data_IF_042102928970
#
_entry.id   IF_042102928970
#
_cell.length_a   1.000
_cell.length_b   1.000
_cell.length_c   1.000
_cell.angle_alpha   90.00
_cell.angle_beta   90.00
_cell.angle_gamma   90.00
#
_symmetry.space_group_name_H-M   'P 1'
#
loop_
_entity.id
_entity.type
_entity.pdbx_description
1 polymer ?
#
# COMPACT_ATOMS: atom_id res chain seq x y z
N UNK A 1 6.68 6.47 -7.22
CA UNK A 1 7.69 6.89 -6.41
C UNK A 1 6.83 8.57 -6.35
N UNK A 2 6.48 9.42 -7.00
CA UNK A 2 6.85 11.11 -6.34
C UNK A 2 5.27 10.68 -5.32
N UNK A 3 4.04 9.92 -5.55
CA UNK A 3 3.15 9.67 -4.59
C UNK A 3 3.42 9.55 -3.22
N UNK A 4 4.84 8.66 -3.43
CA UNK A 4 5.30 7.62 -1.69
C UNK A 4 5.87 8.85 -1.40
N UNK A 5 6.63 9.86 -1.96
CA UNK A 5 7.04 10.84 -1.31
C UNK A 5 6.69 11.75 -0.80
N UNK A 6 5.14 12.84 -1.35
CA UNK A 6 4.17 13.66 -0.94
C UNK A 6 3.47 12.96 -0.01
N UNK A 7 3.19 11.40 0.50
CA UNK A 7 2.49 10.87 1.68
C UNK A 7 3.75 10.70 2.79
N UNK A 8 4.94 10.57 2.64
CA UNK A 8 6.20 10.59 3.40
C UNK A 8 6.02 11.88 3.94
N UNK A 9 5.94 12.84 3.52
CA UNK A 9 6.41 14.62 3.87
C UNK A 9 5.01 14.62 4.63
N UNK A 10 4.01 13.91 4.38
CA UNK A 10 2.42 14.36 4.40
C UNK A 10 2.83 13.87 6.14
N UNK A 11 2.89 12.58 6.39
CA UNK A 11 3.41 12.05 7.49
C UNK A 11 4.33 12.81 8.82
N UNK A 12 5.79 12.88 8.24
CA UNK A 12 6.47 13.83 8.53
C UNK A 12 6.30 15.13 9.12
N UNK A 13 5.31 15.88 8.35
CA UNK A 13 4.67 17.03 9.15
C UNK A 13 4.07 16.67 10.03
N UNK A 14 3.46 15.51 10.41
CA UNK A 14 2.52 15.16 11.31
C UNK A 14 0.56 15.38 10.90
N UNK A 15 0.65 15.79 9.50
CA UNK A 15 -0.74 15.70 8.66
C UNK A 15 -1.74 14.84 8.82
N UNK A 16 -0.59 13.57 8.60
CA UNK A 16 -1.53 12.07 8.19
C UNK A 16 -0.65 11.45 9.53
N UNK A 17 -1.33 10.33 10.28
CA UNK A 17 -0.67 9.58 11.24
C UNK A 17 -0.37 8.15 10.14
N UNK A 18 -0.74 7.89 9.12
CA UNK A 18 -0.03 6.38 8.38
C UNK A 18 0.02 6.64 7.02
N UNK A 19 0.89 5.52 6.57
CA UNK A 19 0.52 5.71 5.32
C UNK A 19 0.04 4.21 4.64
N UNK A 20 -0.81 4.03 3.79
CA UNK A 20 -1.41 3.06 3.31
C UNK A 20 -1.26 2.90 1.50
N UNK A 21 -0.18 2.27 1.29
CA UNK A 21 0.24 1.72 0.61
C UNK A 21 -0.02 0.60 -0.47
N UNK A 22 -1.14 0.47 -1.18
CA UNK A 22 -2.24 -0.62 -1.79
C UNK A 22 -2.01 -0.36 -3.40
N UNK A 23 -1.26 -2.15 -3.51
CA UNK A 23 -1.26 -2.58 -4.91
C UNK A 23 -2.38 -3.62 -5.36
N UNK A 24 -2.73 -3.87 -6.61
CA UNK A 24 -2.66 -4.47 -6.90
C UNK A 24 -2.05 -5.25 -7.59
N UNK A 25 -2.71 -6.60 -7.02
CA UNK A 25 -1.68 -7.94 -7.07
C UNK A 25 -2.32 -8.84 -8.30
N UNK A 26 -2.20 -8.43 -9.37
CA UNK A 26 -2.44 -9.03 -10.49
C UNK A 26 -1.15 -9.34 -11.23
N UNK A 27 -1.56 -10.77 -11.89
CA UNK A 27 -0.03 -11.36 -12.36
C UNK A 27 -0.06 -10.85 -13.78
N UNK A 28 0.96 -10.80 -13.77
CA UNK A 28 1.49 -10.63 -15.24
C UNK A 28 1.17 -12.13 -16.07
N UNK A 29 0.02 -12.67 -16.15
CA UNK A 29 -0.39 -13.61 -17.00
C UNK A 29 -0.57 -15.01 -16.93
N UNK A 30 0.03 -15.45 -15.50
CA UNK A 30 -0.24 -16.71 -14.80
C UNK A 30 -0.76 -16.04 -13.79
N UNK A 31 -1.23 -17.77 -13.44
CA UNK A 31 -2.09 -17.73 -11.90
C UNK A 31 -1.48 -18.21 -10.95
N UNK A 32 -2.06 -17.40 -9.66
CA UNK A 32 -1.23 -17.05 -7.94
C UNK A 32 -0.51 -18.88 -7.85
N UNK A 33 -1.70 -19.60 -8.15
CA UNK A 33 -1.39 -21.20 -8.00
C UNK A 33 0.59 -21.59 -8.16
N UNK A 34 0.79 -20.98 -9.09
CA UNK A 34 2.43 -21.19 -9.58
C UNK A 34 3.87 -21.02 -8.77
N UNK A 35 3.58 -19.63 -8.04
CA UNK A 35 5.03 -19.44 -6.98
C UNK A 35 4.45 -20.28 -6.01
N UNK A 36 5.84 -22.24 -5.64
CA UNK A 36 5.76 -21.90 -4.09
C UNK A 36 5.89 -21.05 -3.10
N UNK A 37 5.05 -20.91 -2.43
CA UNK A 37 5.25 -20.21 -0.84
C UNK A 37 4.09 -19.64 -0.38
N UNK A 38 3.94 -19.40 0.47
CA UNK A 38 2.71 -18.81 1.53
C UNK A 38 1.99 -17.84 0.79
N UNK A 39 1.22 -17.16 1.07
CA UNK A 39 0.51 -16.27 0.27
C UNK A 39 1.26 -15.01 0.33
N UNK A 40 2.03 -14.61 1.31
CA UNK A 40 2.53 -13.39 1.37
C UNK A 40 3.98 -13.45 0.74
N UNK A 41 4.92 -14.80 0.38
CA UNK A 41 6.25 -14.41 -0.42
C UNK A 41 5.50 -14.67 -1.98
N UNK A 42 4.26 -15.16 -2.24
CA UNK A 42 3.74 -14.93 -3.85
C UNK A 42 3.34 -13.18 -3.85
N UNK A 43 3.13 -12.31 -3.03
CA UNK A 43 2.70 -11.12 -3.26
C UNK A 43 4.03 -10.10 -3.27
N UNK A 44 4.85 -10.52 -2.56
CA UNK A 44 5.80 -9.87 -2.03
C UNK A 44 6.76 -9.05 -3.32
N UNK A 45 6.87 -9.86 -4.18
CA UNK A 45 7.74 -9.35 -5.50
C UNK A 45 6.84 -8.14 -5.94
N UNK A 46 5.84 -8.08 -6.15
CA UNK A 46 4.46 -6.99 -6.95
C UNK A 46 4.59 -5.94 -5.78
N UNK A 47 4.72 -5.97 -4.29
CA UNK A 47 5.22 -4.75 -3.75
C UNK A 47 6.39 -3.98 -3.26
N UNK A 48 7.65 -4.80 -3.61
CA UNK A 48 8.53 -4.64 -3.91
C UNK A 48 9.55 -2.94 -4.54
N UNK A 49 8.22 -2.79 -5.51
CA UNK A 49 8.88 -1.25 -5.76
C UNK A 49 8.16 -0.42 -4.74
N UNK A 50 7.47 -0.78 -3.95
CA UNK A 50 6.50 0.27 -2.72
C UNK A 50 8.03 0.41 -1.50
N UNK A 51 8.39 -0.68 -1.79
CA UNK A 51 9.29 -1.29 -0.41
C UNK A 51 10.50 -0.21 -0.95
N UNK A 52 10.91 -0.30 -2.01
CA UNK A 52 11.93 0.45 -2.27
C UNK A 52 11.98 1.68 -2.93
N UNK A 53 10.84 2.56 -2.92
CA UNK A 53 10.59 3.95 -2.94
C UNK A 53 10.58 4.58 -0.73
N UNK A 54 10.49 3.29 -0.25
CA UNK A 54 10.14 3.93 1.26
C UNK A 54 11.71 4.45 1.64
N UNK A 55 12.70 2.72 1.21
CA UNK A 55 13.56 2.82 1.90
C UNK A 55 14.98 3.91 1.30
N UNK A 56 14.66 4.35 0.15
CA UNK A 56 15.30 5.60 -0.19
C UNK A 56 14.99 6.66 0.47
N UNK A 57 13.71 7.07 0.90
CA UNK A 57 13.14 8.30 1.15
C UNK A 57 13.43 8.35 2.81
N UNK A 58 13.39 6.89 3.44
CA UNK A 58 13.28 7.21 4.91
C UNK A 58 14.52 6.19 5.65
N UNK A 59 14.99 5.57 4.36
CA UNK A 59 16.36 4.52 4.82
C UNK A 59 15.76 3.55 5.46
N UNK A 60 16.03 2.21 5.52
CA UNK A 60 15.33 0.47 5.68
C UNK A 60 15.25 0.40 7.24
N UNK A 61 16.35 1.09 8.52
CA UNK A 61 16.17 0.68 9.93
C UNK A 61 14.41 1.75 10.17
N UNK A 62 14.33 2.91 9.45
CA UNK A 62 12.89 3.40 9.71
C UNK A 62 11.84 2.62 9.21
N UNK A 63 12.29 2.38 8.02
CA UNK A 63 10.83 1.55 7.63
C UNK A 63 10.10 0.56 8.15
N UNK A 64 11.52 -0.39 8.39
CA UNK A 64 10.66 -1.62 9.33
C UNK A 64 10.45 -1.23 10.86
N UNK A 65 10.59 -0.15 11.33
CA UNK A 65 10.37 0.06 12.83
C UNK A 65 8.91 0.93 12.38
N UNK A 66 8.50 1.55 11.37
CA UNK A 66 7.33 1.94 10.94
C UNK A 66 6.30 1.17 10.44
N UNK A 67 6.57 -0.35 9.81
CA UNK A 67 5.89 -1.57 9.32
C UNK A 67 5.75 -2.01 10.62
N UNK A 68 6.73 -2.44 11.84
CA UNK A 68 6.33 -2.91 12.67
C UNK A 68 5.22 -2.13 13.99
N UNK A 69 5.27 -0.98 13.72
CA UNK A 69 4.13 -0.66 14.64
C UNK A 69 2.91 -0.16 13.75
N UNK A 70 2.71 -0.62 12.57
CA UNK A 70 1.82 -0.25 11.30
C UNK A 70 1.55 1.31 11.16
N UNK A 71 2.32 2.15 11.02
CA UNK A 71 2.46 3.92 10.85
C UNK A 71 2.70 3.19 9.34
N UNK A 72 3.17 2.52 8.78
CA UNK A 72 3.24 2.12 6.90
C UNK A 72 2.83 0.78 7.15
N UNK A 73 1.57 0.58 6.38
CA UNK A 73 1.31 -0.44 5.68
C UNK A 73 1.12 -0.62 4.58
N UNK A 74 2.12 -1.99 3.94
CA UNK A 74 2.22 -1.89 2.34
C UNK A 74 1.50 -3.44 2.09
N UNK A 75 0.08 -2.95 1.68
CA UNK A 75 -0.43 -4.55 1.49
C UNK A 75 -1.52 -4.63 0.05
N UNK A 76 -1.89 -6.07 -0.11
CA UNK A 76 -2.41 -5.89 -1.72
C UNK A 76 -4.29 -5.54 -2.00
N UNK A 77 -4.65 -5.10 -2.89
CA UNK A 77 -5.90 -4.51 -2.83
C UNK A 77 -6.54 -4.99 -2.09
N UNK A 78 -6.67 -6.49 -2.10
CA UNK A 78 -7.73 -7.50 -1.47
C UNK A 78 -8.14 -7.16 -0.51
N UNK A 79 -6.90 -6.99 0.55
CA UNK A 79 -6.71 -6.87 1.85
C UNK A 79 -7.72 -5.64 2.65
N UNK A 80 -8.24 -4.68 1.88
CA UNK A 80 -9.31 -3.21 1.90
C UNK A 80 -10.45 -3.86 2.25
N UNK A 81 -10.69 -5.19 1.76
CA UNK A 81 -12.22 -5.43 1.85
C UNK A 81 -12.80 -4.93 3.28
N UNK A 82 -13.49 -4.66 3.77
CA UNK A 82 -14.42 -4.34 4.81
C UNK A 82 -13.76 -3.56 6.11
N UNK A 83 -12.54 -2.94 5.68
CA UNK A 83 -11.84 -1.66 6.46
C UNK A 83 -12.19 -0.61 6.29
N UNK A 84 -12.17 0.88 7.12
CA UNK A 84 -11.93 1.84 7.39
C UNK A 84 -10.69 2.59 7.37
N UNK A 85 -9.88 2.92 6.37
CA UNK A 85 -9.09 3.88 6.47
C UNK A 85 -8.70 5.01 6.93
N UNK A 86 -9.15 5.24 8.21
CA UNK A 86 -9.16 6.68 8.63
C UNK A 86 -7.50 7.38 9.13
N UNK A 87 -7.28 8.26 9.00
CA UNK A 87 -5.90 9.67 9.52
C UNK A 87 -4.76 9.17 8.62
N UNK A 88 -5.18 8.46 7.30
CA UNK A 88 -4.45 7.61 6.29
C UNK A 88 -3.80 8.62 5.48
N UNK A 89 -2.72 8.61 4.91
CA UNK A 89 -2.16 8.95 3.52
C UNK A 89 -2.20 7.95 2.45
N UNK A 90 -3.53 7.45 1.46
CA UNK A 90 -3.35 6.52 1.16
C UNK A 90 -3.11 6.53 0.19
N UNK A 91 -2.81 5.28 -0.91
CA UNK A 91 -1.80 5.39 -2.44
C UNK A 91 -2.32 4.03 -3.00
N UNK A 92 -3.06 4.23 -3.83
CA UNK A 92 -3.24 2.95 -4.60
C UNK A 92 -2.93 2.67 -5.74
N UNK A 93 -1.31 1.87 -5.98
CA UNK A 93 -0.54 2.10 -6.89
C UNK A 93 -1.06 0.98 -7.98
N UNK A 94 -0.38 0.85 -9.54
CA UNK A 94 -1.21 0.81 -10.48
C UNK A 94 -2.75 0.49 -10.61
N UNK A 95 -3.45 1.50 -10.71
CA UNK A 95 -4.86 1.64 -10.31
C UNK A 95 -5.51 1.30 -11.55
N UNK A 96 -4.73 1.51 -13.06
CA UNK A 96 -5.15 1.06 -14.09
C UNK A 96 -5.46 -0.71 -14.15
N UNK A 97 -4.87 -1.54 -13.42
CA UNK A 97 -5.04 -2.96 -13.62
C UNK A 97 -6.24 -3.11 -12.91
N UNK A 98 -7.10 -2.30 -12.09
CA UNK A 98 -7.88 -2.76 -11.36
C UNK A 98 -9.13 -2.53 -11.67
N UNK A 99 -10.53 -3.29 -11.43
CA UNK A 99 -11.71 -3.44 -12.06
C UNK A 99 -12.41 -2.43 -11.49
N UNK A 100 -13.84 -1.69 -12.11
CA UNK A 100 -14.70 -0.74 -11.69
C UNK A 100 -15.06 -1.43 -10.27
N UNK A 101 -15.43 -2.62 -9.78
CA UNK A 101 -15.72 -2.80 -8.84
C UNK A 101 -14.87 -3.16 -7.59
N UNK A 102 -13.16 -3.13 -8.17
CA UNK A 102 -12.39 -3.00 -7.27
C UNK A 102 -12.41 -1.85 -6.62
N UNK A 103 -12.54 -0.37 -7.57
CA UNK A 103 -12.07 0.83 -7.18
C UNK A 103 -13.11 0.88 -6.24
N UNK A 104 -14.72 0.77 -6.55
CA UNK A 104 -16.11 1.16 -5.70
C UNK A 104 -15.26 0.61 -4.18
N UNK A 105 -15.26 -0.76 -4.21
CA UNK A 105 -14.78 -1.16 -3.09
C UNK A 105 -13.46 -0.01 -2.54
N UNK A 106 -12.64 0.37 -3.08
CA UNK A 106 -11.28 0.71 -2.25
C UNK A 106 -11.89 1.94 -1.84
N UNK A 107 -11.89 2.90 -3.17
CA UNK A 107 -12.85 4.17 -2.44
C UNK A 107 -13.93 4.48 -1.40
N UNK A 108 -14.79 3.59 -0.99
CA UNK A 108 -15.77 3.46 0.14
C UNK A 108 -14.47 2.91 1.09
N UNK A 109 -13.54 2.65 0.98
CA UNK A 109 -12.67 2.52 2.42
C UNK A 109 -12.17 3.65 2.80
N UNK A 110 -11.84 4.70 2.47
CA UNK A 110 -11.68 5.81 2.42
C UNK A 110 -12.30 6.75 3.60
N UNK A 111 -11.25 7.14 4.98
CA UNK A 111 -12.56 7.45 6.40
C UNK A 111 -11.93 8.49 6.31
N UNK A 112 -12.29 9.33 7.76
CA UNK A 112 -11.86 10.78 8.29
C UNK A 112 -10.93 11.02 8.29
N UNK A 113 -10.00 11.97 8.18
CA UNK A 113 -9.05 12.64 7.84
C UNK A 113 -8.10 11.82 7.06
N UNK A 114 -8.49 11.39 5.74
CA UNK A 114 -7.63 10.43 5.38
C UNK A 114 -7.75 11.36 4.09
N UNK A 115 -6.60 11.20 2.64
CA UNK A 115 -6.14 11.74 1.81
C UNK A 115 -5.99 10.59 0.98
N UNK A 116 -5.96 10.19 -0.52
CA UNK A 116 -5.84 9.26 -1.59
C UNK A 116 -5.45 10.26 -2.60
#
# INVERSE_FOLDING_TARGET
YLAVACAVAAMEQDVVRRLVLVRHAVEAGEKLGFLPGDLVQKVDPYLRPLYDALYEMLGFEKVSKLIEKNVIEVAPLAFMRGRTLNEAFIILDEAQNTTIEQMKMFLTRIGFNSTA
#
